data_IF_764463982212
#
_entry.id   IF_764463982212
#
_cell.length_a   1.000
_cell.length_b   1.000
_cell.length_c   1.000
_cell.angle_alpha   90.00
_cell.angle_beta   90.00
_cell.angle_gamma   90.00
#
_symmetry.space_group_name_H-M   'P 1'
#
loop_
_entity.id
_entity.type
_entity.pdbx_description
1 polymer ?
#
# COMPACT_ATOMS: atom_id res chain seq x y z
N UNK A 1 -17.42 27.60 -4.56
CA UNK A 1 -18.03 26.47 -4.54
C UNK A 1 -18.00 25.95 -6.36
N UNK A 2 -18.96 26.81 -6.97
CA UNK A 2 -19.02 26.74 -8.20
C UNK A 2 -17.81 26.39 -9.01
N UNK A 3 -16.55 27.35 -8.45
CA UNK A 3 -15.04 26.71 -9.27
C UNK A 3 -14.55 25.66 -8.95
N UNK A 4 -15.03 24.79 -8.38
CA UNK A 4 -14.14 23.47 -7.84
C UNK A 4 -15.16 22.31 -8.27
N UNK A 5 -16.62 22.88 -8.90
CA UNK A 5 -17.65 21.37 -9.56
C UNK A 5 -16.96 21.47 -10.96
N UNK A 6 -16.42 22.97 -11.52
CA UNK A 6 -15.88 23.12 -12.93
C UNK A 6 -14.24 21.75 -12.66
N UNK A 7 -13.85 22.08 -11.58
CA UNK A 7 -12.22 21.90 -12.17
C UNK A 7 -12.61 20.01 -11.86
N UNK A 8 -13.50 19.81 -11.01
CA UNK A 8 -13.56 18.12 -10.33
C UNK A 8 -14.36 17.79 -12.07
N UNK A 9 -15.44 18.20 -12.86
CA UNK A 9 -15.71 17.84 -14.25
C UNK A 9 -14.50 17.59 -15.17
N UNK A 10 -14.11 18.90 -14.82
CA UNK A 10 -12.64 18.50 -15.71
C UNK A 10 -11.32 17.53 -15.69
N UNK A 11 -11.13 17.38 -14.04
CA UNK A 11 -10.57 16.07 -13.80
C UNK A 11 -11.20 14.85 -14.46
N UNK A 12 -12.48 14.86 -14.34
CA UNK A 12 -13.17 13.44 -14.83
C UNK A 12 -13.35 13.54 -16.39
N UNK A 13 -12.69 13.77 -16.89
CA UNK A 13 -13.23 14.02 -18.30
C UNK A 13 -11.42 13.35 -19.04
N UNK A 14 -10.91 13.96 -18.41
CA UNK A 14 -9.24 13.56 -18.74
C UNK A 14 -8.87 12.57 -18.29
N UNK A 15 -9.54 11.78 -17.21
CA UNK A 15 -8.99 10.52 -16.59
C UNK A 15 -9.11 8.99 -17.79
N UNK A 16 -9.82 9.27 -18.59
CA UNK A 16 -10.14 8.08 -19.00
C UNK A 16 -9.48 7.96 -20.72
N UNK A 17 -8.36 8.45 -21.24
CA UNK A 17 -7.69 8.15 -22.37
C UNK A 17 -6.02 8.38 -21.97
N UNK A 18 -5.35 8.46 -20.64
CA UNK A 18 -4.06 8.47 -20.20
C UNK A 18 -3.31 7.72 -19.32
N UNK A 19 -4.08 6.55 -19.04
CA UNK A 19 -3.41 5.40 -17.62
C UNK A 19 -2.32 4.58 -18.33
N UNK A 20 -2.02 4.33 -19.45
CA UNK A 20 -0.53 3.50 -19.83
C UNK A 20 0.31 4.52 -20.05
N UNK A 21 0.42 5.46 -19.93
CA UNK A 21 1.48 6.25 -20.10
C UNK A 21 2.07 7.47 -18.91
N UNK A 22 2.03 7.27 -17.91
CA UNK A 22 2.60 8.25 -16.77
C UNK A 22 4.06 7.98 -16.59
N UNK A 23 4.50 9.71 -16.72
CA UNK A 23 6.22 9.14 -16.44
C UNK A 23 6.96 9.29 -15.01
N UNK A 24 7.83 8.45 -14.95
CA UNK A 24 8.55 8.00 -13.52
C UNK A 24 8.17 9.30 -12.37
N UNK A 25 8.33 10.57 -12.72
CA UNK A 25 8.00 11.46 -11.97
C UNK A 25 6.73 11.15 -11.06
N UNK A 26 5.88 10.99 -12.36
CA UNK A 26 4.39 10.82 -12.03
C UNK A 26 4.17 10.05 -10.95
N UNK A 27 4.84 8.57 -10.97
CA UNK A 27 4.59 7.75 -10.11
C UNK A 27 5.54 7.92 -8.73
N UNK A 28 6.08 8.73 -8.47
CA UNK A 28 7.00 8.78 -7.55
C UNK A 28 6.02 10.15 -6.49
N UNK A 29 5.40 10.84 -7.62
CA UNK A 29 4.76 11.92 -7.07
C UNK A 29 3.28 11.24 -6.10
N UNK A 30 2.96 9.85 -6.52
CA UNK A 30 1.77 9.18 -6.20
C UNK A 30 2.86 8.31 -4.76
N UNK A 31 3.65 7.81 -5.22
CA UNK A 31 3.99 7.23 -3.54
C UNK A 31 4.52 8.17 -2.60
N UNK A 32 4.67 9.53 -2.89
CA UNK A 32 5.06 10.54 -1.80
C UNK A 32 3.73 10.69 -1.22
N UNK A 33 2.58 10.93 -1.65
CA UNK A 33 0.63 10.84 -1.38
C UNK A 33 1.09 10.02 -1.00
N UNK A 34 1.15 8.72 -0.86
CA UNK A 34 0.52 7.44 0.04
C UNK A 34 1.33 7.60 1.04
N UNK A 35 2.57 7.69 0.94
CA UNK A 35 3.42 7.97 2.47
C UNK A 35 2.62 8.76 3.47
N UNK A 36 2.26 10.10 2.60
CA UNK A 36 1.88 11.08 3.56
C UNK A 36 0.32 10.52 4.11
N UNK A 37 -0.40 9.93 3.53
CA UNK A 37 -2.02 9.36 3.46
C UNK A 37 -1.22 8.82 5.07
N UNK A 38 -0.32 7.66 5.52
CA UNK A 38 -0.27 6.82 6.15
C UNK A 38 -0.04 8.21 7.83
N UNK A 39 0.76 8.69 7.37
CA UNK A 39 1.37 9.68 8.39
C UNK A 39 -0.04 10.74 8.76
N UNK A 40 -0.60 10.89 7.99
CA UNK A 40 -2.24 11.76 8.40
C UNK A 40 -2.99 10.94 9.47
N UNK A 41 -3.39 9.34 8.53
CA UNK A 41 -4.02 8.73 9.34
C UNK A 41 -3.41 8.11 10.71
N UNK A 42 -2.11 8.03 10.91
CA UNK A 42 -1.48 8.08 12.31
C UNK A 42 -1.72 9.51 13.01
N UNK A 43 -1.40 10.75 13.09
CA UNK A 43 -1.63 11.41 13.07
C UNK A 43 -3.39 12.07 13.67
N UNK A 44 -4.10 11.46 13.03
CA UNK A 44 -5.58 11.23 13.21
C UNK A 44 -5.91 10.59 14.24
N UNK A 45 -5.08 9.14 14.49
CA UNK A 45 -5.41 8.46 15.23
C UNK A 45 -4.83 8.81 17.00
N UNK A 46 -3.75 9.57 16.57
CA UNK A 46 -3.18 10.41 18.07
C UNK A 46 -3.75 11.20 18.09
N UNK A 47 -4.59 12.28 17.20
CA UNK A 47 -5.35 13.60 17.99
C UNK A 47 -6.51 13.13 18.71
N UNK A 48 -7.47 12.12 17.97
CA UNK A 48 -9.06 11.72 18.37
C UNK A 48 -8.96 10.55 19.21
N UNK A 49 -8.03 9.66 19.55
CA UNK A 49 -7.66 8.49 20.17
C UNK A 49 -7.15 8.39 21.23
N UNK A 50 -7.00 8.51 22.45
CA UNK A 50 -6.80 8.38 23.71
C UNK A 50 -5.68 7.27 23.61
N UNK A 51 -4.06 7.18 23.44
CA UNK A 51 -3.69 6.27 23.21
C UNK A 51 -2.11 6.29 24.14
N UNK A 52 -1.86 4.74 24.93
CA UNK A 52 -0.69 5.10 25.87
C UNK A 52 0.18 4.63 24.84
N UNK A 53 0.22 4.87 23.50
CA UNK A 53 1.43 4.25 22.87
C UNK A 53 1.79 5.63 22.00
N UNK A 54 1.91 6.93 22.45
CA UNK A 54 2.01 8.21 21.94
C UNK A 54 3.08 8.20 21.39
N UNK A 55 4.34 7.41 21.92
CA UNK A 55 5.78 7.64 21.00
C UNK A 55 6.06 7.05 19.80
N UNK A 56 5.23 6.30 19.39
CA UNK A 56 5.38 4.96 18.74
C UNK A 56 4.65 5.14 17.67
N UNK A 57 3.24 6.35 17.73
CA UNK A 57 2.64 6.85 16.80
C UNK A 57 2.73 7.94 15.94
N UNK A 58 4.28 8.55 16.73
CA UNK A 58 4.80 9.95 16.38
C UNK A 58 5.77 9.47 16.03
N UNK A 59 6.54 8.56 16.04
CA UNK A 59 7.47 7.57 15.46
C UNK A 59 7.23 7.52 14.16
N UNK A 60 6.15 6.52 13.88
CA UNK A 60 5.61 6.32 12.40
C UNK A 60 5.21 7.48 11.38
N UNK A 61 4.40 8.37 11.79
CA UNK A 61 4.37 9.63 11.87
C UNK A 61 5.63 10.31 10.67
N UNK A 62 6.57 10.55 11.56
CA UNK A 62 7.74 11.08 11.14
C UNK A 62 8.32 10.33 10.38
N UNK A 63 8.46 8.81 10.32
CA UNK A 63 9.28 7.98 9.36
C UNK A 63 8.41 8.24 7.99
N UNK A 64 7.08 8.03 7.92
CA UNK A 64 6.34 8.23 6.81
C UNK A 64 6.26 9.43 6.21
N UNK A 65 6.57 10.68 6.91
CA UNK A 65 6.75 12.10 6.41
C UNK A 65 7.96 12.05 5.79
N UNK A 66 8.64 11.35 6.36
CA UNK A 66 10.18 11.19 5.67
C UNK A 66 10.51 10.12 4.49
N UNK A 67 9.86 8.94 4.35
CA UNK A 67 9.88 8.52 3.31
C UNK A 67 9.02 8.99 1.83
N UNK A 68 7.84 9.57 2.49
CA UNK A 68 7.35 10.33 1.35
C UNK A 68 8.01 11.32 0.49
N UNK A 69 8.91 12.19 1.72
CA UNK A 69 10.08 13.52 1.13
C UNK A 69 10.99 12.27 0.00
N UNK A 70 11.42 11.54 0.58
CA UNK A 70 12.33 10.90 -0.16
C UNK A 70 11.99 10.07 -1.72
N UNK A 71 10.38 10.11 -1.67
CA UNK A 71 9.67 9.98 -3.34
C UNK A 71 9.60 11.08 -3.92
N UNK A 72 9.32 12.30 -2.94
CA UNK A 72 9.47 13.47 -3.37
C UNK A 72 10.85 14.47 -4.33
N UNK A 73 11.64 13.36 -3.73
CA UNK A 73 13.21 13.99 -4.45
C UNK A 73 13.33 13.28 -5.67
N UNK A 74 12.93 11.98 -5.54
CA UNK A 74 12.68 10.86 -6.95
C UNK A 74 11.96 11.82 -7.92
N UNK A 75 10.90 12.13 -7.31
CA UNK A 75 9.71 13.00 -8.22
C UNK A 75 10.17 13.88 -9.14
N UNK A 76 11.42 14.73 -8.34
CA UNK A 76 11.81 16.00 -8.66
C UNK A 76 12.80 15.39 -10.14
N UNK A 77 14.07 14.56 -9.43
CA UNK A 77 14.94 14.25 -10.52
C UNK A 77 14.05 13.54 -11.56
N UNK A 78 13.38 12.96 -11.92
CA UNK A 78 12.63 12.28 -12.98
C UNK A 78 11.89 13.39 -13.75
N UNK A 79 11.66 14.63 -13.24
CA UNK A 79 10.64 15.70 -13.52
C UNK A 79 11.64 15.91 -14.81
N UNK A 80 10.49 16.37 -16.11
CA UNK A 80 11.04 17.46 -17.48
C UNK A 80 11.05 18.86 -16.70
N UNK A 81 11.79 19.54 -17.14
CA UNK A 81 12.08 20.97 -16.94
C UNK A 81 10.78 21.89 -17.45
N UNK A 82 10.20 21.34 -18.42
CA UNK A 82 8.91 21.81 -18.59
C UNK A 82 7.81 21.75 -17.72
N UNK A 83 7.87 20.89 -17.12
CA UNK A 83 6.60 20.32 -15.94
C UNK A 83 6.66 21.34 -14.83
N UNK A 84 6.73 22.76 -15.41
CA UNK A 84 6.76 24.00 -14.06
C UNK A 84 5.56 24.01 -13.12
N UNK A 85 4.36 23.63 -13.63
CA UNK A 85 3.77 23.45 -12.49
C UNK A 85 3.58 22.48 -12.12
N UNK A 86 3.87 21.24 -11.90
CA UNK A 86 3.76 19.89 -11.19
C UNK A 86 5.03 19.92 -10.34
N UNK A 87 6.62 20.60 -10.50
CA UNK A 87 7.43 21.18 -10.13
C UNK A 87 7.45 22.14 -9.15
N UNK A 88 6.40 23.05 -9.00
CA UNK A 88 5.80 23.74 -8.13
C UNK A 88 5.50 23.21 -6.85
N UNK A 89 3.86 21.95 -7.18
CA UNK A 89 3.29 21.72 -6.64
C UNK A 89 3.74 20.24 -5.55
N UNK A 90 5.44 19.58 -6.22
CA UNK A 90 5.88 18.69 -5.63
C UNK A 90 6.96 19.33 -4.84
N UNK A 91 6.79 20.56 -5.06
CA UNK A 91 8.58 22.19 -4.14
C UNK A 91 7.29 22.09 -2.86
N UNK A 92 5.67 22.35 -3.00
CA UNK A 92 4.82 22.59 -2.04
C UNK A 92 4.62 21.58 -1.10
N UNK A 93 4.55 20.38 -1.63
CA UNK A 93 4.42 19.36 -0.87
C UNK A 93 5.46 19.16 0.29
N UNK A 94 6.78 18.98 -0.11
CA UNK A 94 7.90 18.95 0.44
C UNK A 94 7.81 20.24 1.39
N UNK A 95 7.66 21.54 1.37
CA UNK A 95 7.57 22.37 2.35
C UNK A 95 6.85 22.19 3.13
N UNK A 96 5.49 21.49 3.26
CA UNK A 96 4.14 21.11 3.88
C UNK A 96 4.60 20.18 4.73
N UNK A 97 5.36 18.86 4.16
CA UNK A 97 6.16 17.32 4.76
C UNK A 97 6.95 18.09 5.97
N UNK A 98 7.90 18.92 5.43
CA UNK A 98 9.19 19.94 6.79
C UNK A 98 8.31 20.08 7.60
N UNK A 99 6.99 21.24 7.14
CA UNK A 99 6.47 21.92 8.56
C UNK A 99 5.71 20.74 9.35
N UNK A 100 5.08 19.33 8.66
CA UNK A 100 4.83 18.79 9.36
C UNK A 100 5.60 18.14 10.20
N UNK A 101 6.59 17.90 9.86
CA UNK A 101 8.01 17.25 10.70
C UNK A 101 7.92 17.96 11.72
N UNK A 102 8.49 18.89 11.80
CA UNK A 102 8.45 19.99 12.51
C UNK A 102 7.61 20.37 13.92
N UNK A 103 6.48 19.82 13.41
CA UNK A 103 5.50 20.07 14.90
C UNK A 103 5.96 18.88 15.29
N UNK A 104 5.70 17.74 14.65
CA UNK A 104 5.37 16.33 15.60
C UNK A 104 6.39 15.99 15.93
N UNK A 105 7.82 16.76 15.45
CA UNK A 105 9.03 17.07 16.74
C UNK A 105 8.76 17.49 17.66
N UNK A 106 7.95 18.93 18.09
CA UNK A 106 8.53 19.16 19.33
C UNK A 106 7.10 18.49 20.32
N UNK A 107 6.65 17.67 19.87
CA UNK A 107 5.83 16.05 20.62
C UNK A 107 6.88 15.62 21.42
N UNK A 108 7.88 15.57 21.59
CA UNK A 108 8.90 15.02 22.43
C UNK A 108 9.39 15.58 23.47
N UNK A 109 8.34 15.10 24.51
CA UNK A 109 9.03 15.19 26.01
C UNK A 109 7.66 16.28 26.85
N UNK A 110 6.52 16.78 26.37
CA UNK A 110 6.30 17.67 26.72
C UNK A 110 4.46 17.40 27.27
N UNK A 111 3.51 18.08 28.08
CA UNK A 111 2.61 17.91 28.81
C UNK A 111 1.55 17.48 27.60
N UNK A 112 0.45 16.66 27.61
CA UNK A 112 -0.07 16.24 26.71
C UNK A 112 -1.42 17.46 26.13
N UNK A 113 -1.69 18.26 27.05
CA UNK A 113 -2.51 19.51 26.75
C UNK A 113 -2.12 20.74 26.09
N UNK A 114 -0.60 20.96 26.49
CA UNK A 114 0.08 21.50 25.34
C UNK A 114 0.59 20.93 23.96
N UNK A 115 0.10 19.64 23.81
CA UNK A 115 0.81 19.37 22.75
C UNK A 115 -0.65 19.06 21.67
N UNK A 116 -1.57 19.22 22.20
CA UNK A 116 -3.10 19.02 21.36
C UNK A 116 -2.87 19.95 20.13
N UNK A 117 -2.42 21.46 20.24
CA UNK A 117 -2.43 22.35 18.86
C UNK A 117 -1.09 21.84 17.48
N UNK A 118 -0.47 21.02 18.17
CA UNK A 118 0.91 20.98 17.50
C UNK A 118 0.46 19.38 16.73
N UNK A 119 -0.01 18.69 17.19
CA UNK A 119 -0.73 17.77 16.94
C UNK A 119 -1.89 17.96 15.21
N UNK A 120 -2.41 19.03 15.66
CA UNK A 120 -3.56 19.69 14.62
C UNK A 120 -2.98 20.60 13.67
N UNK A 121 -1.92 21.01 14.05
CA UNK A 121 -1.19 21.79 13.07
C UNK A 121 -0.34 20.71 11.96
N UNK A 122 0.33 19.60 12.64
CA UNK A 122 1.10 18.75 12.06
C UNK A 122 0.00 17.57 10.68
N UNK A 123 -1.36 17.57 11.43
CA UNK A 123 -1.89 16.82 10.52
C UNK A 123 -2.48 17.93 9.58
N UNK A 124 -2.64 19.07 9.59
CA UNK A 124 -3.19 20.21 8.58
C UNK A 124 -1.79 20.08 7.54
N UNK A 125 -0.82 20.40 8.14
CA UNK A 125 0.38 20.16 6.88
C UNK A 125 0.77 18.85 6.21
N UNK A 126 0.63 17.78 7.15
CA UNK A 126 0.58 16.38 6.39
C UNK A 126 -0.45 16.33 5.41
N UNK A 127 -1.68 16.76 5.78
CA UNK A 127 -2.37 16.70 4.50
C UNK A 127 -2.58 17.81 3.23
N UNK A 128 -2.11 19.14 3.65
CA UNK A 128 -1.41 19.83 2.47
C UNK A 128 -0.27 19.07 1.55
N UNK A 129 0.52 18.65 2.10
CA UNK A 129 1.67 17.58 1.19
C UNK A 129 1.08 16.48 0.71
N UNK A 130 -0.26 15.57 1.32
CA UNK A 130 -0.59 15.00 0.43
C UNK A 130 -1.02 15.29 -0.73
N UNK A 131 -2.05 16.36 -0.39
CA UNK A 131 -2.90 16.49 -1.70
C UNK A 131 -2.51 17.38 -2.54
N UNK A 132 -0.88 18.47 -2.24
CA UNK A 132 -0.42 18.81 -3.22
C UNK A 132 0.54 17.27 -4.12
N UNK A 133 1.30 16.72 -3.92
CA UNK A 133 1.90 15.09 -3.55
C UNK A 133 1.19 14.58 -5.32
N UNK A 134 -0.20 14.63 -4.92
CA UNK A 134 -1.29 14.38 -5.47
C UNK A 134 -1.36 14.67 -7.01
N UNK A 135 -1.58 15.65 -6.50
CA UNK A 135 -2.11 17.24 -7.47
C UNK A 135 -1.05 17.03 -8.26
N UNK A 136 0.08 17.26 -7.90
CA UNK A 136 1.06 17.34 -8.66
C UNK A 136 1.92 15.82 -10.12
N UNK A 137 1.01 14.93 -9.41
CA UNK A 137 1.08 13.11 -9.97
C UNK A 137 0.33 13.56 -11.30
N UNK A 138 -0.81 14.38 -10.89
CA UNK A 138 -1.75 14.50 -12.42
C UNK A 138 -1.08 16.01 -13.33
N UNK A 139 0.29 16.45 -12.97
CA UNK A 139 0.37 17.47 -13.57
C UNK A 139 2.05 17.38 -14.37
N UNK A 140 2.54 16.24 -14.06
CA UNK A 140 3.86 15.66 -15.13
C UNK A 140 2.81 15.34 -16.21
N UNK A 141 4.03 15.85 -17.09
CA UNK A 141 3.98 15.34 -18.50
C UNK A 141 4.10 14.51 -18.70
N UNK A 142 3.32 13.81 -19.83
CA UNK A 142 3.50 12.43 -20.15
C UNK A 142 5.00 12.16 -21.51
N UNK A 143 6.06 12.97 -21.50
CA UNK A 143 7.19 12.76 -22.15
C UNK A 143 7.92 11.68 -21.87
N UNK A 144 7.42 10.90 -22.72
CA UNK A 144 8.52 9.49 -22.88
C UNK A 144 10.13 9.62 -22.83
N UNK A 145 10.69 9.73 -21.71
CA UNK A 145 12.30 9.87 -22.02
C UNK A 145 12.69 8.45 -21.88
N UNK A 146 13.44 7.69 -23.45
CA UNK A 146 13.76 6.24 -24.18
C UNK A 146 15.09 5.93 -23.28
N UNK A 147 14.97 5.56 -21.52
CA UNK A 147 15.83 5.01 -20.80
C UNK A 147 16.18 3.71 -21.46
N UNK A 148 17.01 2.95 -22.00
CA UNK A 148 17.98 1.76 -22.15
C UNK A 148 17.52 1.27 -20.80
N UNK A 149 16.03 0.05 -20.22
CA UNK A 149 16.43 -0.66 -19.45
C UNK A 149 17.88 -1.35 -19.25
N UNK A 150 18.51 -1.31 -17.99
CA UNK A 150 19.63 -2.10 -18.02
C UNK A 150 18.67 -3.30 -17.01
N UNK A 151 18.01 -4.39 -17.62
CA UNK A 151 17.49 -5.51 -16.86
C UNK A 151 18.11 -5.80 -15.93
N UNK A 152 19.34 -5.91 -15.27
CA UNK A 152 20.27 -6.87 -14.90
C UNK A 152 19.87 -6.52 -13.44
N UNK A 153 19.24 -5.38 -12.78
CA UNK A 153 18.60 -5.60 -11.09
C UNK A 153 17.62 -6.29 -10.61
N UNK A 154 17.96 -7.26 -9.76
CA UNK A 154 16.82 -7.33 -8.71
C UNK A 154 16.20 -6.89 -8.51
N UNK A 155 14.19 -6.53 -8.41
CA UNK A 155 13.90 -5.91 -7.37
C UNK A 155 13.90 -5.99 -6.16
N UNK A 156 14.31 -4.94 -5.80
CA UNK A 156 14.28 -5.07 -3.68
C UNK A 156 12.93 -5.10 -3.25
N UNK A 157 12.51 -5.85 -2.57
CA UNK A 157 11.59 -6.55 -1.51
C UNK A 157 11.00 -4.88 -1.00
N UNK A 158 11.50 -4.29 -0.59
CA UNK A 158 11.13 -2.72 -0.31
C UNK A 158 10.25 -2.01 -1.62
N UNK A 159 10.81 -2.14 -2.86
CA UNK A 159 10.28 -1.60 -4.15
C UNK A 159 8.94 -2.06 -4.52
N UNK A 160 8.75 -3.66 -4.27
CA UNK A 160 7.97 -4.72 -4.81
C UNK A 160 6.85 -4.13 -3.85
N UNK A 161 7.23 -4.29 -2.26
CA UNK A 161 5.79 -3.95 -1.52
C UNK A 161 5.19 -2.33 -2.10
N UNK A 162 6.24 -1.54 -2.22
CA UNK A 162 5.56 -0.05 -2.88
C UNK A 162 4.81 -0.24 -3.94
N UNK A 163 5.26 -0.99 -5.00
CA UNK A 163 4.32 -1.45 -6.22
C UNK A 163 3.30 -1.96 -5.83
N UNK A 164 3.26 -3.04 -4.93
CA UNK A 164 1.68 -3.68 -4.36
C UNK A 164 1.17 -2.57 -4.12
N UNK A 165 1.36 -1.83 -3.26
CA UNK A 165 0.62 -0.75 -2.10
C UNK A 165 0.34 0.03 -3.43
N UNK A 166 0.56 0.62 -4.26
CA UNK A 166 0.07 1.23 -5.35
C UNK A 166 -0.74 0.94 -6.15
N UNK A 167 -0.74 -0.53 -6.87
CA UNK A 167 -1.57 -0.99 -7.16
C UNK A 167 -3.22 -1.45 -6.87
N UNK A 168 -2.90 -2.07 -5.67
CA UNK A 168 -4.09 -2.00 -4.34
C UNK A 168 -4.93 -0.35 -4.48
N UNK A 169 -3.89 0.68 -4.15
CA UNK A 169 -4.86 1.89 -4.38
C UNK A 169 -5.08 2.24 -5.26
N UNK A 170 -4.46 1.77 -6.49
CA UNK A 170 -5.78 1.74 -7.82
C UNK A 170 -6.40 1.26 -8.57
N UNK A 171 -6.61 -0.36 -7.59
CA UNK A 171 -7.86 -1.09 -7.99
C UNK A 171 -8.94 -0.22 -7.14
N UNK A 172 -8.73 -0.12 -6.14
CA UNK A 172 -9.66 0.53 -5.24
C UNK A 172 -10.49 1.94 -5.42
N UNK A 173 -9.26 2.55 -5.79
CA UNK A 173 -10.29 3.91 -6.35
C UNK A 173 -10.57 3.51 -7.47
N UNK A 174 -10.36 2.65 -8.51
CA UNK A 174 -11.92 2.35 -9.84
C UNK A 174 -12.47 1.81 -9.39
N UNK A 175 -12.34 0.49 -8.52
CA UNK A 175 -13.90 0.23 -7.75
C UNK A 175 -14.55 1.20 -7.07
N UNK A 176 -14.32 2.26 -6.72
CA UNK A 176 -14.94 3.26 -5.53
C UNK A 176 -15.26 3.90 -6.95
N UNK A 177 -14.78 4.55 -7.86
CA UNK A 177 -15.11 5.30 -9.31
C UNK A 177 -16.36 4.65 -9.99
N UNK A 178 -16.33 3.26 -10.21
CA UNK A 178 -17.25 2.61 -10.99
C UNK A 178 -18.68 1.94 -10.19
N UNK A 179 -18.32 2.30 -8.87
CA UNK A 179 -19.54 2.21 -7.59
C UNK A 179 -20.42 3.82 -7.90
N UNK A 180 -19.54 4.85 -7.98
CA UNK A 180 -20.09 6.12 -7.95
C UNK A 180 -20.92 6.33 -9.74
N UNK A 181 -20.42 5.70 -10.05
CA UNK A 181 -21.06 5.62 -11.76
C UNK A 181 -22.05 4.89 -11.44
N UNK A 182 -22.24 3.99 -10.90
CA UNK A 182 -23.73 2.98 -10.76
C UNK A 182 -24.73 3.84 -10.32
N UNK A 183 -24.06 4.62 -9.23
CA UNK A 183 -24.97 5.61 -8.27
C UNK A 183 -25.77 6.56 -9.06
N UNK A 184 -24.64 7.08 -10.19
CA UNK A 184 -25.18 8.33 -10.58
C UNK A 184 -25.49 8.10 -11.83
N UNK A 185 -25.80 6.64 -12.44
CA UNK A 185 -26.45 5.92 -13.64
C UNK A 185 -28.03 5.82 -13.50
N UNK A 186 -28.19 5.41 -11.90
CA UNK A 186 -29.62 5.32 -11.06
C UNK A 186 -30.46 6.30 -10.99
N UNK A 187 -29.38 7.60 -10.67
CA UNK A 187 -30.09 8.58 -10.64
C UNK A 187 -30.84 9.70 -11.49
N UNK A 188 -29.71 9.28 -12.54
CA UNK A 188 -30.04 9.77 -13.82
C UNK A 188 -31.66 9.17 -14.58
N UNK A 189 -31.16 7.47 -14.67
CA UNK A 189 -32.11 6.81 -14.85
C UNK A 189 -33.64 7.17 -14.05
N UNK A 190 -33.63 7.27 -12.76
CA UNK A 190 -35.06 8.18 -12.25
C UNK A 190 -35.07 9.44 -12.51
N UNK A 191 -34.58 10.11 -12.95
CA UNK A 191 -34.97 11.35 -13.55
C UNK A 191 -35.55 11.38 -15.18
N UNK A 192 -34.97 10.71 -15.90
CA UNK A 192 -35.32 10.34 -16.65
C UNK A 192 -36.99 9.66 -16.66
N UNK A 193 -37.23 8.85 -16.02
CA UNK A 193 -38.43 8.33 -16.18
C UNK A 193 -39.71 9.24 -15.48
N UNK A 194 -39.01 10.82 -14.98
CA UNK A 194 -39.70 11.81 -14.21
C UNK A 194 -39.85 12.89 -15.31
N UNK A 195 -39.43 12.81 -16.32
CA UNK A 195 -39.19 13.95 -16.96
C UNK A 195 -40.13 13.36 -18.15
N UNK A 196 -41.24 14.71 -19.08
CA UNK A 196 -41.66 14.33 -20.19
C UNK A 196 -41.25 15.32 -21.92
N UNK A 197 -40.47 15.85 -20.96
CA UNK A 197 -39.54 16.79 -22.26
C UNK A 197 -38.30 16.35 -23.44
N UNK A 198 -38.90 15.97 -24.03
CA UNK A 198 -38.01 15.51 -25.28
C UNK A 198 -36.42 15.60 -25.18
N UNK A 199 -36.02 16.80 -25.49
CA UNK A 199 -34.63 17.27 -25.36
C UNK A 199 -34.23 16.92 -23.95
N UNK A 200 -34.81 17.20 -22.75
CA UNK A 200 -34.46 16.67 -21.49
C UNK A 200 -34.15 15.19 -21.47
N UNK A 201 -35.13 14.44 -22.24
CA UNK A 201 -34.83 13.09 -22.15
C UNK A 201 -33.36 12.61 -22.95
N UNK A 202 -33.50 13.45 -24.34
CA UNK A 202 -32.33 12.65 -24.75
C UNK A 202 -30.71 13.05 -24.12
N UNK A 203 -30.40 13.84 -23.70
CA UNK A 203 -29.73 14.39 -22.58
C UNK A 203 -29.17 13.80 -21.47
N UNK A 204 -30.31 13.33 -20.92
CA UNK A 204 -29.98 12.02 -19.74
C UNK A 204 -29.90 10.78 -20.37
N UNK A 205 -30.06 10.31 -21.28
CA UNK A 205 -29.76 8.87 -22.22
C UNK A 205 -28.52 9.30 -22.37
N UNK A 206 -27.90 10.37 -23.42
CA UNK A 206 -26.35 10.78 -23.70
C UNK A 206 -25.67 10.68 -22.33
N UNK A 207 -26.08 10.94 -21.04
CA UNK A 207 -25.56 11.05 -20.11
C UNK A 207 -25.03 9.86 -19.49
N UNK A 208 -26.17 9.09 -19.44
CA UNK A 208 -26.16 7.44 -19.54
C UNK A 208 -25.54 6.81 -20.32
N UNK A 209 -25.38 7.55 -21.90
CA UNK A 209 -24.44 6.33 -22.47
C UNK A 209 -22.70 7.11 -22.32
N UNK A 210 -22.42 8.17 -21.95
CA UNK A 210 -21.27 8.66 -21.89
C UNK A 210 -20.65 7.74 -20.17
N UNK A 211 -21.24 8.06 -19.47
CA UNK A 211 -21.56 7.54 -18.18
C UNK A 211 -21.35 5.41 -18.08
N UNK A 212 -21.82 4.93 -19.09
CA UNK A 212 -21.70 3.69 -19.40
C UNK A 212 -20.52 3.14 -19.70
N UNK A 213 -19.67 3.93 -20.89
CA UNK A 213 -18.86 4.19 -22.00
C UNK A 213 -17.89 4.35 -20.77
N UNK A 214 -17.77 5.13 -19.77
CA UNK A 214 -16.35 5.57 -18.75
C UNK A 214 -16.45 4.59 -18.11
N UNK A 215 -17.56 3.52 -17.70
CA UNK A 215 -18.03 2.40 -16.51
C UNK A 215 -17.09 1.39 -17.19
N UNK A 216 -16.92 1.27 -18.72
CA UNK A 216 -16.40 0.22 -19.22
C UNK A 216 -15.04 0.17 -19.58
N UNK A 217 -14.64 1.26 -19.64
CA UNK A 217 -13.25 2.10 -19.58
C UNK A 217 -12.33 1.90 -18.68
N UNK A 218 -13.07 1.87 -17.27
CA UNK A 218 -12.55 1.78 -15.93
C UNK A 218 -12.42 -0.01 -15.38
N UNK A 219 -13.29 -0.37 -15.91
CA UNK A 219 -13.07 -2.08 -15.97
C UNK A 219 -11.94 -2.34 -16.60
N UNK A 220 -11.57 -2.02 -18.01
CA UNK A 220 -10.79 -2.40 -18.74
C UNK A 220 -9.08 -1.74 -18.02
N UNK A 221 -9.01 -0.65 -16.86
CA UNK A 221 -8.06 -1.04 -16.75
C UNK A 221 -8.17 -1.57 -15.11
N UNK A 222 -8.71 -1.62 -14.71
CA UNK A 222 -8.89 -2.49 -13.04
C UNK A 222 -8.23 -3.77 -13.31
N UNK A 223 -8.50 -4.62 -14.82
CA UNK A 223 -8.04 -5.93 -15.31
C UNK A 223 -6.96 -5.91 -15.47
N UNK A 224 -6.36 -4.69 -16.21
CA UNK A 224 -5.08 -4.91 -16.23
C UNK A 224 -3.90 -4.29 -15.05
N UNK A 225 -4.49 -3.59 -13.94
CA UNK A 225 -3.98 -3.42 -13.03
C UNK A 225 -3.77 -5.18 -11.71
N UNK A 226 -4.80 -5.32 -11.80
CA UNK A 226 -5.11 -6.88 -11.31
C UNK A 226 -4.03 -7.40 -11.88
N UNK A 227 -3.93 -7.95 -13.13
CA UNK A 227 -2.77 -8.77 -13.53
C UNK A 227 -1.23 -8.02 -13.31
N UNK A 228 -0.91 -6.93 -13.22
CA UNK A 228 0.42 -6.05 -12.77
C UNK A 228 0.40 -6.28 -10.94
N UNK A 229 -0.66 -6.29 -10.39
CA UNK A 229 -0.45 -6.41 -8.76
C UNK A 229 -0.22 -8.11 -9.03
N UNK A 230 -0.74 -8.90 -9.75
CA UNK A 230 -0.66 -10.96 -8.94
C UNK A 230 0.74 -10.67 -9.96
N UNK A 231 1.38 -9.95 -10.47
CA UNK A 231 2.95 -9.97 -11.19
C UNK A 231 3.81 -9.91 -9.99
N UNK A 232 3.61 -8.65 -8.94
CA UNK A 232 3.88 -7.70 -8.18
C UNK A 232 4.14 -8.67 -6.96
N UNK A 233 2.92 -9.44 -6.59
CA UNK A 233 2.94 -9.58 -5.53
C UNK A 233 3.89 -11.55 -5.66
N UNK A 234 3.79 -12.17 -6.86
CA UNK A 234 4.43 -13.15 -6.92
C UNK A 234 5.52 -13.11 -7.29
N UNK A 235 6.56 -11.95 -7.55
CA UNK A 235 8.25 -11.47 -7.75
C UNK A 235 8.24 -11.01 -5.74
N UNK A 236 7.50 -10.18 -5.48
CA UNK A 236 7.13 -10.39 -3.67
C UNK A 236 7.43 -11.40 -2.71
N UNK A 237 6.31 -12.67 -3.31
CA UNK A 237 6.58 -14.29 -2.57
C UNK A 237 7.80 -14.48 -3.47
N UNK A 238 8.63 -14.49 -4.01
CA UNK A 238 9.88 -14.80 -4.45
C UNK A 238 10.74 -14.25 -3.64
N UNK A 239 10.87 -13.05 -3.49
CA UNK A 239 12.12 -12.44 -2.85
C UNK A 239 12.07 -12.33 -1.52
N UNK A 240 10.76 -12.03 -1.15
CA UNK A 240 10.63 -12.03 0.52
C UNK A 240 11.72 -13.40 1.35
N UNK A 241 11.74 -14.52 0.84
CA UNK A 241 12.45 -15.32 1.38
C UNK A 241 14.07 -15.37 1.53
N UNK A 242 14.57 -14.46 -0.02
CA UNK A 242 15.80 -14.52 -0.04
C UNK A 242 16.34 -12.93 0.46
N UNK A 243 15.71 -12.41 1.59
CA UNK A 243 15.79 -10.81 2.40
C UNK A 243 16.57 -11.65 3.78
N UNK A 244 17.75 -11.41 3.91
CA UNK A 244 18.77 -12.06 4.86
C UNK A 244 18.39 -11.14 6.58
N UNK A 245 18.08 -10.35 6.60
CA UNK A 245 18.22 -9.54 7.73
C UNK A 245 17.03 -8.56 7.87
N UNK A 246 15.84 -9.46 8.27
CA UNK A 246 14.37 -8.57 9.01
C UNK A 246 13.55 -9.48 9.44
N UNK A 247 13.37 -8.90 10.27
CA UNK A 247 12.06 -9.63 11.02
C UNK A 247 10.56 -9.11 10.13
N UNK A 248 10.06 -10.05 9.78
CA UNK A 248 9.02 -9.63 8.84
C UNK A 248 7.76 -10.47 9.05
N UNK A 249 6.78 -9.82 9.62
CA UNK A 249 5.29 -9.95 9.95
C UNK A 249 4.42 -9.18 9.72
N UNK A 250 3.14 -9.16 9.05
CA UNK A 250 2.35 -8.57 8.50
C UNK A 250 0.86 -9.60 9.42
N UNK A 251 0.12 -8.83 9.40
CA UNK A 251 -1.24 -9.81 10.14
C UNK A 251 -2.73 -9.36 9.36
N UNK A 252 -2.43 -8.17 8.57
CA UNK A 252 -3.50 -7.67 7.78
C UNK A 252 -3.35 -7.62 6.45
N UNK A 253 -2.90 -8.41 5.71
CA UNK A 253 -1.90 -8.62 4.49
C UNK A 253 -3.47 -9.47 3.69
N UNK A 254 -4.88 -8.95 3.58
CA UNK A 254 -5.96 -9.52 3.29
C UNK A 254 -5.70 -9.83 1.65
N UNK A 255 -5.86 -10.56 0.62
CA UNK A 255 -5.69 -10.93 -0.07
C UNK A 255 -4.27 -10.81 -1.16
N UNK A 256 -3.87 -10.85 -0.04
CA UNK A 256 -2.39 -11.17 -1.01
C UNK A 256 -2.29 -12.47 -1.53
N UNK A 257 -2.90 -13.41 -1.03
CA UNK A 257 -2.44 -15.23 -1.69
C UNK A 257 -4.04 -15.21 -2.33
N UNK A 258 -3.69 -15.87 -3.68
CA UNK A 258 -5.05 -16.05 -4.12
C UNK A 258 -4.56 -17.45 -5.06
N UNK A 259 -5.38 -17.74 -5.73
CA UNK A 259 -5.54 -19.18 -7.30
C UNK A 259 -4.14 -18.60 -8.24
N UNK A 260 -4.05 -17.00 -8.35
CA UNK A 260 -2.96 -16.52 -9.14
C UNK A 260 -1.92 -16.23 -8.57
N UNK A 261 -1.55 -16.54 -7.38
CA UNK A 261 -0.25 -16.01 -6.43
C UNK A 261 -0.48 -16.97 -5.06
N UNK A 262 -0.15 -17.87 -5.02
CA UNK A 262 -0.54 -19.29 -4.38
C UNK A 262 0.27 -19.14 -3.01
N UNK A 263 0.45 -20.05 -1.53
CA UNK A 263 1.08 -19.83 -1.22
C UNK A 263 2.20 -20.63 -1.21
N UNK A 264 3.55 -19.94 -1.21
CA UNK A 264 4.64 -21.06 -1.66
C UNK A 264 4.88 -21.42 -0.78
N UNK A 265 5.54 -23.03 -1.44
CA UNK A 265 6.14 -23.93 -1.13
C UNK A 265 7.53 -24.77 -1.05
N UNK A 266 7.71 -25.29 -0.05
CA UNK A 266 9.45 -25.97 -0.47
C UNK A 266 10.46 -24.14 -0.30
N UNK A 267 9.82 -23.40 0.50
CA UNK A 267 11.03 -21.90 -0.39
C UNK A 267 12.36 -22.19 0.63
N UNK A 268 12.86 -21.81 -0.64
CA UNK A 268 14.91 -21.77 0.09
C UNK A 268 14.66 -20.79 1.12
N UNK A 269 15.50 -20.91 2.16
CA UNK A 269 15.62 -20.01 3.19
C UNK A 269 16.80 -19.22 2.76
N UNK A 270 17.12 -18.10 3.81
CA UNK A 270 18.33 -17.50 3.62
C UNK A 270 19.12 -18.10 5.04
N UNK A 271 20.66 -18.22 4.28
CA UNK A 271 21.58 -18.79 5.00
C UNK A 271 21.74 -17.76 6.33
N UNK A 272 22.64 -19.32 7.32
CA UNK A 272 22.06 -18.55 8.91
C UNK A 272 20.90 -19.07 9.46
N UNK A 273 20.74 -18.46 10.70
CA UNK A 273 19.94 -19.24 11.76
C UNK A 273 18.40 -18.01 11.53
N UNK A 274 17.51 -18.79 11.18
CA UNK A 274 16.12 -18.28 10.60
C UNK A 274 15.01 -18.98 11.79
N UNK A 275 14.23 -18.04 12.50
CA UNK A 275 13.13 -18.13 13.38
C UNK A 275 11.66 -17.88 12.71
N UNK A 276 10.89 -19.36 13.07
CA UNK A 276 9.87 -18.93 12.03
C UNK A 276 8.80 -19.79 12.96
N UNK A 277 7.52 -19.09 12.68
CA UNK A 277 6.32 -19.76 13.41
C UNK A 277 5.39 -20.29 13.06
N UNK A 278 5.61 -21.58 13.05
CA UNK A 278 4.38 -22.78 13.07
C UNK A 278 2.74 -22.65 13.51
N UNK A 279 1.93 -22.73 12.42
CA UNK A 279 0.20 -22.76 13.02
C UNK A 279 -0.55 -23.45 12.56
N UNK A 280 0.28 -24.61 12.02
CA UNK A 280 -0.71 -25.38 11.59
C UNK A 280 -0.20 -27.04 10.80
N UNK A 281 -0.64 -27.90 10.82
CA UNK A 281 -0.23 -28.85 10.00
C UNK A 281 -2.06 -29.43 9.27
N UNK A 282 -1.77 -29.29 8.18
CA UNK A 282 -3.14 -30.16 7.00
C UNK A 282 -2.64 -30.91 5.77
N UNK A 283 -3.62 -31.85 6.02
CA UNK A 283 -3.34 -32.93 4.68
C UNK A 283 -3.54 -32.23 3.20
N UNK A 284 -4.59 -31.35 3.54
CA UNK A 284 -4.75 -30.88 1.95
C UNK A 284 -4.40 -28.98 2.33
N UNK A 285 -4.25 -28.66 0.98
CA UNK A 285 -3.94 -27.17 0.52
C UNK A 285 -5.08 -26.38 1.44
N UNK A 286 -5.27 -25.40 2.66
CA UNK A 286 -5.87 -24.40 3.19
C UNK A 286 -6.41 -22.82 2.04
N UNK A 287 -7.39 -22.59 1.28
CA UNK A 287 -7.59 -21.46 0.91
C UNK A 287 -6.99 -19.93 1.76
N UNK A 288 -6.52 -19.53 0.84
CA UNK A 288 -5.75 -18.25 0.95
C UNK A 288 -6.73 -17.48 2.84
N UNK A 289 -7.75 -17.00 2.80
CA UNK A 289 -8.70 -16.22 3.16
C UNK A 289 -9.12 -17.20 5.06
N UNK A 290 -8.14 -18.46 5.15
CA UNK A 290 -8.09 -19.26 6.58
C UNK A 290 -7.20 -18.53 7.20
N UNK A 291 -6.50 -17.53 6.66
CA UNK A 291 -5.14 -17.32 6.90
C UNK A 291 -5.42 -15.48 7.63
N UNK A 292 -6.44 -15.05 7.27
CA UNK A 292 -6.54 -14.09 7.72
C UNK A 292 -5.39 -12.59 7.39
N UNK A 293 -4.73 -12.79 6.49
CA UNK A 293 -3.72 -11.75 6.09
C UNK A 293 -2.80 -11.94 7.18
N UNK A 294 -2.31 -13.04 7.84
CA UNK A 294 -0.84 -13.16 7.90
C UNK A 294 0.13 -13.87 6.94
N UNK A 295 1.33 -13.17 6.62
CA UNK A 295 2.50 -12.67 5.83
C UNK A 295 3.60 -12.61 6.73
N UNK A 296 4.52 -13.17 5.56
CA UNK A 296 4.65 -13.87 5.16
C UNK A 296 4.28 -15.94 5.39
N UNK A 297 3.64 -16.19 4.49
CA UNK A 297 3.03 -17.84 4.44
C UNK A 297 4.25 -18.40 3.74
N UNK A 298 4.89 -19.62 4.10
CA UNK A 298 5.29 -20.62 3.32
C UNK A 298 4.87 -22.28 3.83
N UNK A 299 4.95 -22.61 3.10
CA UNK A 299 4.00 -24.43 3.34
C UNK A 299 5.79 -25.18 3.23
N UNK A 300 5.75 -26.34 4.23
CA UNK A 300 6.64 -27.25 3.92
C UNK A 300 6.03 -28.58 4.07
N UNK A 301 6.71 -29.85 2.71
CA UNK A 301 5.56 -31.20 2.83
C UNK A 301 6.61 -32.39 3.43
N UNK A 302 5.48 -32.75 4.56
CA UNK A 302 6.30 -33.45 5.55
C UNK A 302 5.54 -34.73 5.37
N UNK A 303 6.06 -35.28 5.37
CA UNK A 303 6.44 -37.19 4.83
C UNK A 303 5.29 -37.66 3.67
N UNK A 304 5.78 -36.85 2.72
CA UNK A 304 4.81 -36.50 1.40
C UNK A 304 3.41 -36.34 1.88
N UNK A 305 2.79 -36.76 2.62
CA UNK A 305 1.45 -36.29 2.99
C UNK A 305 0.79 -35.16 3.97
N UNK A 306 1.89 -34.71 4.91
CA UNK A 306 1.34 -33.18 5.42
C UNK A 306 1.31 -32.09 5.01
N UNK A 307 1.14 -30.94 4.77
CA UNK A 307 1.50 -29.36 4.80
C UNK A 307 1.81 -28.65 5.84
N UNK A 308 2.92 -28.57 6.74
CA UNK A 308 2.89 -27.52 7.23
C UNK A 308 3.10 -26.24 7.14
N UNK A 309 2.29 -25.24 7.44
CA UNK A 309 2.27 -23.78 7.63
C UNK A 309 2.93 -23.04 8.72
N UNK A 310 3.61 -22.30 8.00
CA UNK A 310 4.42 -21.40 8.79
C UNK A 310 4.52 -19.98 8.20
N UNK A 311 4.22 -19.12 9.20
CA UNK A 311 4.65 -17.65 9.40
C UNK A 311 5.60 -16.85 9.81
N UNK A 312 6.33 -15.95 9.32
CA UNK A 312 7.15 -14.91 9.27
C UNK A 312 8.41 -15.81 9.27
N UNK A 313 9.43 -14.55 8.90
CA UNK A 313 11.09 -15.05 9.35
C UNK A 313 11.38 -14.43 10.32
N UNK A 314 12.24 -14.55 11.34
CA UNK A 314 12.71 -13.61 12.54
C UNK A 314 14.56 -14.08 13.00
N UNK A 315 15.37 -13.19 13.00
CA UNK A 315 16.65 -13.40 13.04
C UNK A 315 16.89 -14.29 14.62
N UNK A 316 15.67 -13.49 15.09
CA UNK A 316 15.90 -13.59 16.99
C UNK A 316 14.93 -14.02 17.37
N UNK A 317 15.06 -15.02 18.94
CA UNK A 317 13.98 -15.82 19.28
C UNK A 317 12.85 -15.04 19.61
N UNK A 318 13.41 -13.69 20.67
CA UNK A 318 12.84 -12.66 21.18
C UNK A 318 11.48 -12.12 20.08
N UNK A 319 11.99 -11.54 18.55
CA UNK A 319 11.06 -11.07 17.84
C UNK A 319 9.98 -12.07 17.58
N UNK A 320 10.71 -13.45 17.18
CA UNK A 320 9.17 -14.31 17.14
C UNK A 320 8.67 -14.82 18.14
N UNK A 321 8.96 -14.81 19.08
CA UNK A 321 8.29 -15.50 20.50
C UNK A 321 7.09 -14.00 20.66
N UNK A 322 7.70 -12.39 20.12
CA UNK A 322 6.38 -11.69 20.48
C UNK A 322 5.92 -11.63 19.35
N UNK A 323 6.01 -12.19 18.37
CA UNK A 323 5.16 -12.54 17.09
C UNK A 323 4.15 -13.29 17.41
N UNK A 324 4.86 -14.79 17.91
CA UNK A 324 3.74 -15.95 18.59
C UNK A 324 2.60 -15.36 19.04
N UNK A 325 2.97 -14.72 20.18
CA UNK A 325 1.63 -13.68 20.65
C UNK A 325 0.58 -13.19 20.15
N UNK A 326 0.86 -12.42 19.27
CA UNK A 326 0.59 -11.43 18.64
C UNK A 326 -0.86 -12.66 17.82
N UNK A 327 -0.04 -13.81 16.84
CA UNK A 327 -0.61 -14.89 16.44
C UNK A 327 -1.20 -15.88 17.01
N UNK A 328 -1.32 -16.31 18.38
CA UNK A 328 -1.83 -16.68 19.62
C UNK A 328 -3.12 -15.74 19.66
N UNK A 329 -3.07 -14.89 19.85
CA UNK A 329 -4.44 -13.93 19.98
C UNK A 329 -5.32 -13.65 18.63
N UNK A 330 -4.50 -13.71 17.64
CA UNK A 330 -5.17 -13.69 16.39
C UNK A 330 -6.40 -15.08 16.34
N UNK A 331 -6.10 -15.79 16.84
CA UNK A 331 -7.02 -17.42 17.08
C UNK A 331 -6.14 -18.99 16.89
N UNK A 332 -4.57 -18.56 16.12
CA UNK A 332 -3.61 -19.42 16.22
C UNK A 332 -3.14 -19.79 17.86
N UNK A 333 -3.95 -20.85 18.71
CA UNK A 333 -3.69 -21.13 19.88
C UNK A 333 -2.45 -22.14 19.82
N UNK A 334 -2.39 -23.34 18.95
CA UNK A 334 -0.75 -24.08 19.07
C UNK A 334 0.36 -23.32 18.41
N UNK A 335 0.05 -22.21 17.74
CA UNK A 335 1.52 -21.63 17.43
C UNK A 335 2.69 -21.67 18.12
N UNK A 336 3.59 -22.75 17.44
CA UNK A 336 4.84 -22.36 18.37
C UNK A 336 5.85 -21.92 17.73
N UNK A 337 7.06 -21.46 17.96
CA UNK A 337 8.40 -21.19 17.30
C UNK A 337 9.01 -22.88 17.21
N UNK A 338 9.55 -22.82 15.61
CA UNK A 338 10.84 -23.77 14.29
C UNK A 338 11.82 -22.67 14.64
N UNK A 339 12.86 -23.73 14.62
CA UNK A 339 14.44 -22.27 14.00
C UNK A 339 14.97 -23.88 12.72
N UNK A 340 15.36 -22.70 11.92
CA UNK A 340 16.37 -23.55 10.55
C UNK A 340 17.89 -23.02 10.58
N UNK A 341 18.83 -23.75 10.55
CA UNK A 341 19.90 -23.24 10.23
C UNK A 341 20.67 -23.32 8.91
N UNK A 342 20.75 -22.61 7.73
CA UNK A 342 21.57 -23.16 6.42
C UNK A 342 19.90 -23.79 5.96
N UNK A 343 18.60 -23.32 5.91
CA UNK A 343 17.31 -24.22 5.43
C UNK A 343 17.34 -25.89 6.12
N UNK A 344 18.31 -26.20 7.20
CA UNK A 344 17.70 -26.90 7.59
C UNK A 344 17.41 -27.03 9.31
N UNK A 345 16.26 -28.07 9.81
CA UNK A 345 15.79 -27.63 10.69
C UNK A 345 16.41 -28.13 11.89
N UNK A 346 16.58 -27.11 12.94
CA UNK A 346 17.40 -27.58 14.06
C UNK A 346 16.50 -27.48 15.57
N UNK A 347 16.90 -28.60 16.79
CA UNK A 347 16.41 -27.80 18.16
C UNK A 347 16.15 -26.71 18.33
N UNK A 348 15.34 -25.86 18.64
CA UNK A 348 15.20 -24.50 19.17
C UNK A 348 15.90 -24.39 20.61
N UNK A 349 16.18 -25.24 21.39
CA UNK A 349 17.27 -25.28 22.46
C UNK A 349 18.96 -25.08 21.94
N UNK A 350 19.37 -25.78 20.52
CA UNK A 350 20.50 -25.14 19.75
C UNK A 350 20.66 -24.02 19.25
N UNK A 351 19.55 -23.65 18.88
CA UNK A 351 19.09 -21.84 18.51
C UNK A 351 19.96 -21.16 18.90
N UNK A 352 18.64 -20.95 19.97
CA UNK A 352 18.97 -19.89 21.10
C UNK A 352 20.12 -19.89 21.82
N UNK A 353 21.13 -20.86 21.60
CA UNK A 353 22.44 -21.20 21.61
C UNK A 353 23.67 -20.56 21.18
N UNK A 354 23.06 -20.50 19.74
CA UNK A 354 23.79 -20.07 18.58
C UNK A 354 23.41 -18.84 17.80
N UNK A 355 22.45 -18.10 18.63
CA UNK A 355 21.99 -16.83 18.58
C UNK A 355 23.31 -16.09 19.44
N UNK A 356 23.62 -14.96 18.53
CA UNK A 356 24.87 -14.08 19.03
C UNK A 356 24.49 -13.06 19.54
#
# INVERSE_FOLDING_TARGET
MKRYFLIFLLIFTIENSYAQTRTLSAKYAIAAAQSFKQAYSDAYRLNYFYTNNFSSYQNNILENIKQGRTYIDSAVLFASPNDSVALLKIKMADIYAKKGIANFKILSGKNENKEHPYIKQGMFYTQHALTDAYYASLLFSDTTVNITEDTTQVRDVTRLETDETSFMTIKSLFEKRIKAIDDEIAKVEASLTQTNDTDTKKRLEDAIANLKEEKARLYSKMNHTEDKLVMVQNDLSEEIFNAVDKDILMMDKNGFYSENNPIPQNVELPQGLVYRIQIGFFMNELPAEHFDGLFPLSTEKIDNVYLRYMVGLFDKYNDASVAKKKIIAKGYTDAFIIAYLNGKRIPIADAVKMEK
#
